data_IF_057532515990
#
_entry.id   IF_057532515990
#
_cell.length_a   1.000
_cell.length_b   1.000
_cell.length_c   1.000
_cell.angle_alpha   90.00
_cell.angle_beta   90.00
_cell.angle_gamma   90.00
#
_symmetry.space_group_name_H-M   'P 1'
#
loop_
_entity.id
_entity.type
_entity.pdbx_description
1 polymer ?
#
# COMPACT_ATOMS: atom_id res chain seq x y z
N UNK A 1 -21.52 -20.92 -29.72
CA UNK A 1 -20.92 -20.44 -30.47
C UNK A 1 -19.84 -19.79 -29.45
N UNK A 2 -18.25 -19.82 -29.46
CA UNK A 2 -17.63 -18.55 -28.38
C UNK A 2 -17.74 -19.41 -27.07
N UNK A 3 -17.06 -20.02 -26.39
CA UNK A 3 -16.40 -19.67 -25.38
C UNK A 3 -14.76 -20.66 -25.38
N UNK A 4 -13.70 -20.61 -26.20
CA UNK A 4 -12.61 -20.41 -26.50
C UNK A 4 -11.76 -20.23 -26.32
N UNK A 5 -11.88 -18.39 -25.98
CA UNK A 5 -11.09 -17.64 -25.97
C UNK A 5 -10.56 -17.34 -24.50
N UNK A 6 -11.51 -17.08 -23.64
CA UNK A 6 -10.79 -16.92 -22.46
C UNK A 6 -9.82 -17.52 -21.65
N UNK A 7 -10.15 -18.91 -21.98
CA UNK A 7 -8.91 -19.55 -20.73
C UNK A 7 -7.59 -19.33 -21.44
N UNK A 8 -7.30 -19.22 -23.01
CA UNK A 8 -6.37 -19.11 -23.77
C UNK A 8 -5.11 -17.56 -23.18
N UNK A 9 -6.32 -16.35 -22.57
CA UNK A 9 -5.94 -15.02 -22.83
C UNK A 9 -5.49 -14.95 -21.36
N UNK A 10 -6.19 -15.55 -20.04
CA UNK A 10 -5.74 -15.85 -18.84
C UNK A 10 -4.63 -16.57 -18.35
N UNK A 11 -4.14 -17.27 -19.45
CA UNK A 11 -2.71 -18.23 -19.13
C UNK A 11 -1.60 -17.28 -20.12
N UNK A 12 -2.00 -16.39 -20.84
CA UNK A 12 -1.39 -15.95 -21.39
C UNK A 12 -0.81 -14.13 -20.98
N UNK A 13 -2.41 -13.86 -19.88
CA UNK A 13 -1.67 -12.67 -19.12
C UNK A 13 -1.15 -13.53 -18.14
N UNK A 14 -0.51 -14.65 -17.46
CA UNK A 14 -0.25 -15.24 -15.91
C UNK A 14 0.93 -14.91 -16.72
N UNK A 15 1.74 -15.63 -17.96
CA UNK A 15 2.75 -15.52 -18.12
C UNK A 15 3.24 -14.36 -18.49
N UNK A 16 3.11 -13.02 -18.83
CA UNK A 16 3.47 -11.58 -19.24
C UNK A 16 3.20 -10.98 -18.28
N UNK A 17 2.71 -11.60 -17.20
CA UNK A 17 2.55 -11.13 -15.45
C UNK A 17 3.91 -11.28 -14.76
N UNK A 18 4.22 -12.79 -14.93
CA UNK A 18 5.79 -12.76 -14.32
C UNK A 18 7.27 -12.36 -14.98
N UNK A 19 6.30 -11.97 -16.14
CA UNK A 19 7.62 -11.58 -16.81
C UNK A 19 7.72 -9.92 -16.51
N UNK A 20 7.24 -9.55 -15.87
CA UNK A 20 7.37 -7.62 -15.64
C UNK A 20 7.99 -7.71 -14.16
N UNK A 21 8.54 -6.68 -13.93
CA UNK A 21 9.71 -5.93 -13.15
C UNK A 21 8.72 -6.45 -11.39
N UNK A 22 9.51 -6.80 -10.61
CA UNK A 22 8.94 -7.06 -9.49
C UNK A 22 8.98 -6.26 -8.29
N UNK A 23 7.37 -5.99 -8.13
CA UNK A 23 7.82 -4.56 -6.74
C UNK A 23 7.91 -5.03 -5.74
N UNK A 24 6.92 -6.11 -5.16
CA UNK A 24 6.77 -6.57 -3.46
C UNK A 24 6.94 -8.28 -3.86
N UNK A 25 8.17 -8.52 -2.79
CA UNK A 25 8.29 -9.73 -2.86
C UNK A 25 8.61 -10.11 -1.23
N UNK A 26 8.30 -11.21 -0.90
CA UNK A 26 8.34 -12.18 0.62
C UNK A 26 8.84 -13.40 0.71
N UNK A 27 9.75 -13.62 1.43
CA UNK A 27 10.49 -14.99 1.82
C UNK A 27 10.75 -14.88 3.01
N UNK A 28 9.64 -16.55 3.71
CA UNK A 28 9.44 -16.55 5.10
C UNK A 28 8.77 -16.08 5.54
N UNK A 29 8.19 -14.96 5.45
CA UNK A 29 6.85 -13.98 6.05
C UNK A 29 6.39 -14.31 7.29
N UNK A 30 6.79 -14.30 8.80
CA UNK A 30 6.26 -15.02 10.03
C UNK A 30 5.83 -13.09 10.59
N UNK A 31 4.47 -13.90 11.24
CA UNK A 31 4.19 -12.72 12.44
C UNK A 31 3.44 -13.49 13.59
N UNK A 32 3.94 -13.50 14.40
CA UNK A 32 4.01 -14.01 15.58
C UNK A 32 3.19 -12.74 16.56
N UNK A 33 2.36 -13.04 17.23
CA UNK A 33 1.44 -12.21 18.71
C UNK A 33 2.10 -12.70 20.06
N UNK A 34 2.13 -12.29 20.97
CA UNK A 34 2.36 -13.01 21.93
C UNK A 34 3.94 -13.40 22.79
N UNK A 35 3.46 -13.46 23.82
CA UNK A 35 5.09 -14.21 24.63
C UNK A 35 4.72 -15.50 25.52
N UNK A 36 6.02 -16.25 25.22
CA UNK A 36 5.91 -18.03 26.12
C UNK A 36 4.84 -18.55 25.34
N UNK A 37 4.13 -19.21 26.56
CA UNK A 37 3.10 -20.19 26.15
C UNK A 37 1.88 -19.66 25.33
N UNK A 38 1.85 -18.17 24.93
CA UNK A 38 0.27 -17.61 24.50
C UNK A 38 1.00 -17.06 23.19
N UNK A 39 1.68 -18.09 22.63
CA UNK A 39 1.82 -17.48 20.64
C UNK A 39 0.71 -17.74 20.35
N UNK A 40 0.44 -16.44 19.39
CA UNK A 40 -0.67 -16.71 18.25
C UNK A 40 -0.07 -16.44 16.84
N UNK A 41 -0.19 -17.42 16.37
CA UNK A 41 0.70 -17.18 14.79
C UNK A 41 -0.67 -16.61 13.74
N UNK A 42 0.00 -15.55 13.03
CA UNK A 42 -0.85 -14.48 12.88
C UNK A 42 -0.47 -14.77 11.10
N UNK A 43 0.59 -14.73 10.60
CA UNK A 43 1.26 -15.15 9.52
C UNK A 43 2.29 -16.26 9.92
N UNK A 44 2.56 -17.35 9.29
CA UNK A 44 3.22 -18.16 9.42
C UNK A 44 4.03 -18.65 8.06
N UNK A 45 5.28 -17.86 7.99
CA UNK A 45 6.06 -18.62 6.58
C UNK A 45 5.60 -18.46 5.36
N UNK A 46 4.85 -17.48 5.20
CA UNK A 46 4.52 -16.85 3.48
C UNK A 46 5.38 -16.31 3.04
N UNK A 47 5.53 -16.84 1.39
CA UNK A 47 6.17 -16.25 0.11
C UNK A 47 5.80 -15.94 -0.70
N UNK A 48 5.68 -14.40 -1.48
CA UNK A 48 4.90 -14.25 -1.86
C UNK A 48 5.92 -13.19 -3.42
N UNK A 49 5.12 -12.70 -4.26
CA UNK A 49 5.60 -11.64 -5.62
C UNK A 49 4.52 -11.32 -6.06
N UNK A 50 4.71 -9.88 -6.24
CA UNK A 50 3.89 -8.94 -6.91
C UNK A 50 4.46 -8.30 -7.76
N UNK A 51 3.97 -8.37 -9.19
CA UNK A 51 4.47 -8.03 -10.33
C UNK A 51 3.95 -6.70 -10.75
N UNK A 52 4.73 -5.54 -11.55
CA UNK A 52 4.23 -4.58 -12.02
C UNK A 52 2.86 -4.59 -12.69
N UNK A 53 2.09 -3.75 -12.53
CA UNK A 53 0.47 -4.19 -13.19
C UNK A 53 -0.13 -5.13 -12.77
N UNK A 54 -0.08 -6.04 -11.61
CA UNK A 54 -0.86 -6.90 -11.36
C UNK A 54 -2.09 -6.51 -10.35
N UNK A 55 -2.90 -7.28 -10.62
CA UNK A 55 -4.21 -7.42 -9.50
C UNK A 55 -4.65 -8.69 -8.66
N UNK A 56 -3.87 -8.18 -7.44
CA UNK A 56 -3.42 -9.73 -6.40
C UNK A 56 -5.02 -9.55 -5.45
N UNK A 57 -5.50 -11.01 -5.19
CA UNK A 57 -6.56 -10.62 -4.25
C UNK A 57 -6.13 -11.72 -2.97
N UNK A 58 -5.86 -10.95 -1.87
CA UNK A 58 -5.75 -11.69 -0.52
C UNK A 58 -7.08 -12.38 0.02
N UNK A 59 -7.21 -13.48 -0.19
CA UNK A 59 -8.55 -14.21 0.13
C UNK A 59 -8.51 -15.43 1.22
N UNK A 60 -9.64 -15.31 1.72
CA UNK A 60 -9.45 -17.00 3.49
C UNK A 60 -10.60 -16.15 4.20
N UNK A 61 -10.48 -16.90 5.55
CA UNK A 61 -12.11 -16.70 6.08
C UNK A 61 -11.23 -15.57 7.37
N UNK A 62 -12.24 -15.38 8.29
CA UNK A 62 -12.16 -14.15 9.57
C UNK A 62 -11.30 -14.79 10.27
N UNK A 63 -10.27 -13.97 10.63
CA UNK A 63 -9.05 -14.64 10.96
C UNK A 63 -7.39 -15.64 10.80
N UNK A 64 -7.85 -15.18 9.44
CA UNK A 64 -6.57 -16.27 8.84
C UNK A 64 -5.67 -15.01 8.41
N UNK A 65 -5.11 -14.36 8.74
CA UNK A 65 -3.90 -13.34 9.44
C UNK A 65 -3.72 -12.26 7.80
N UNK A 66 -5.09 -11.87 6.85
CA UNK A 66 -4.99 -11.00 5.88
C UNK A 66 -4.64 -9.80 6.50
N UNK A 67 -5.42 -9.27 7.15
CA UNK A 67 -5.15 -8.07 7.58
C UNK A 67 -3.56 -8.03 8.15
N UNK A 68 -3.43 -8.74 8.99
CA UNK A 68 -1.60 -9.22 9.10
C UNK A 68 -0.47 -8.84 8.33
N UNK A 69 -0.93 -9.62 7.64
CA UNK A 69 -0.01 -9.69 5.79
C UNK A 69 -0.49 -7.81 5.76
N UNK A 70 -1.40 -7.63 5.47
CA UNK A 70 -1.63 -6.44 4.50
C UNK A 70 -1.01 -5.33 5.60
N UNK A 71 -1.05 -5.35 6.69
CA UNK A 71 -0.05 -3.84 7.63
C UNK A 71 1.30 -4.12 7.85
N UNK A 72 1.59 -5.40 7.26
CA UNK A 72 3.42 -5.97 7.54
C UNK A 72 3.66 -5.35 6.16
N UNK A 73 2.93 -5.51 4.57
CA UNK A 73 3.53 -5.15 3.14
C UNK A 73 3.05 -3.63 3.75
N UNK A 74 2.69 -2.90 3.69
CA UNK A 74 2.46 -1.34 4.40
C UNK A 74 3.48 -0.98 5.20
N UNK A 75 4.40 -1.69 5.64
CA UNK A 75 5.39 -1.47 6.64
C UNK A 75 4.64 -0.84 7.87
N UNK A 76 3.18 -1.01 8.16
CA UNK A 76 2.99 -0.63 9.60
C UNK A 76 3.19 -1.51 10.48
N UNK A 77 3.13 -2.89 10.67
CA UNK A 77 3.86 -3.86 10.85
C UNK A 77 5.03 -4.20 11.08
N UNK A 78 5.88 -4.74 11.93
CA UNK A 78 7.16 -5.34 11.61
C UNK A 78 7.11 -6.85 11.60
N UNK A 79 7.32 -7.59 10.50
CA UNK A 79 7.80 -8.83 11.05
C UNK A 79 8.55 -9.16 12.03
N UNK A 80 7.84 -10.75 12.42
CA UNK A 80 8.64 -11.31 13.50
C UNK A 80 9.90 -12.36 12.98
N UNK A 81 10.02 -12.92 11.93
CA UNK A 81 11.18 -13.58 11.09
C UNK A 81 10.35 -13.67 9.49
N UNK A 82 11.67 -13.50 8.07
CA UNK A 82 11.44 -13.72 7.04
C UNK A 82 11.81 -12.38 6.54
N UNK A 83 12.09 -12.26 5.41
CA UNK A 83 12.10 -10.89 4.51
C UNK A 83 11.21 -10.05 3.69
N UNK A 84 10.95 -8.74 3.35
CA UNK A 84 10.25 -8.69 2.30
C UNK A 84 11.14 -7.63 1.70
N UNK A 85 10.72 -7.58 0.16
CA UNK A 85 11.65 -6.87 -0.48
C UNK A 85 10.62 -6.12 -1.18
N UNK A 86 11.48 -4.49 -1.48
CA UNK A 86 10.79 -3.39 -2.47
C UNK A 86 11.40 -3.00 -3.18
N UNK A 87 11.08 -3.57 -4.83
CA UNK A 87 11.79 -3.28 -5.98
C UNK A 87 13.06 -4.14 -5.87
N UNK A 88 13.33 -5.14 -5.60
CA UNK A 88 14.47 -5.72 -5.43
C UNK A 88 15.21 -5.76 -4.25
N UNK A 89 15.02 -4.82 -3.73
CA UNK A 89 15.61 -4.03 -1.97
C UNK A 89 14.83 -4.73 -0.91
N UNK A 90 15.94 -5.25 -0.04
CA UNK A 90 15.35 -5.53 1.13
C UNK A 90 14.97 -4.09 2.05
N UNK A 91 13.60 -4.32 2.61
CA UNK A 91 12.43 -3.43 2.77
C UNK A 91 13.39 -2.61 4.58
N UNK A 92 13.83 -2.03 4.58
CA UNK A 92 14.39 -1.42 5.96
C UNK A 92 13.45 0.28 6.38
N UNK A 93 12.67 0.11 7.07
CA UNK A 93 11.44 0.83 7.66
C UNK A 93 12.27 1.00 9.26
N UNK A 94 13.60 1.10 9.68
CA UNK A 94 13.94 0.93 10.97
C UNK A 94 13.63 2.33 11.59
N UNK A 95 13.91 3.32 10.41
CA UNK A 95 13.99 4.77 11.47
C UNK A 95 12.45 5.34 10.32
N UNK A 96 12.21 6.55 11.10
CA UNK A 96 10.88 7.20 10.48
C UNK A 96 11.76 7.83 9.05
N UNK A 97 12.81 8.42 8.72
CA UNK A 97 12.99 8.57 7.61
C UNK A 97 12.82 7.49 6.25
N UNK A 98 13.75 6.30 6.95
CA UNK A 98 13.37 5.56 6.05
C UNK A 98 12.05 4.66 5.47
N UNK A 99 11.19 4.96 6.34
CA UNK A 99 10.06 4.54 6.73
C UNK A 99 8.42 5.52 5.53
N UNK A 100 9.01 7.21 6.25
CA UNK A 100 8.77 7.60 4.34
C UNK A 100 9.33 7.39 3.53
N UNK A 101 10.29 6.79 3.51
CA UNK A 101 11.09 6.60 1.84
C UNK A 101 10.30 5.74 1.22
N UNK A 102 9.84 4.63 1.97
CA UNK A 102 8.97 3.34 2.19
C UNK A 102 7.61 4.13 1.46
N UNK A 103 6.68 4.43 2.09
CA UNK A 103 5.79 4.75 1.93
C UNK A 103 5.46 6.08 0.69
N UNK A 104 6.60 6.46 0.09
CA UNK A 104 6.21 7.37 -1.07
C UNK A 104 6.21 6.09 -2.70
N UNK A 105 6.35 5.04 -2.10
CA UNK A 105 6.24 3.96 -2.74
C UNK A 105 5.04 3.02 -3.18
N UNK A 106 4.69 3.02 -1.38
CA UNK A 106 3.47 2.10 -1.06
C UNK A 106 2.13 3.40 -0.54
N UNK A 107 0.95 2.92 -1.22
CA UNK A 107 0.20 3.43 -0.71
C UNK A 107 -1.40 2.71 -0.24
N UNK A 108 -2.63 3.20 0.82
CA UNK A 108 -3.20 2.42 1.33
C UNK A 108 -4.56 3.13 1.03
N UNK A 109 -5.68 2.07 1.05
CA UNK A 109 -7.18 2.77 0.78
C UNK A 109 -7.39 2.19 2.01
N UNK A 110 -7.80 2.29 3.32
CA UNK A 110 -8.59 1.72 3.87
C UNK A 110 -9.87 0.91 3.71
N UNK A 111 -10.82 0.38 4.54
CA UNK A 111 -11.78 -0.11 4.72
C UNK A 111 -12.76 0.78 5.35
N UNK A 112 -12.10 1.34 6.64
CA UNK A 112 -13.28 2.90 6.85
C UNK A 112 -12.07 4.12 6.80
N UNK A 113 -12.45 5.00 5.71
CA UNK A 113 -11.43 5.86 5.26
C UNK A 113 -11.70 7.21 6.79
N UNK A 114 -12.92 7.14 7.16
CA UNK A 114 -13.21 8.19 7.85
C UNK A 114 -12.51 7.72 9.13
N UNK A 115 -12.39 7.22 9.72
CA UNK A 115 -11.46 6.75 10.98
C UNK A 115 -9.95 6.99 10.62
N UNK A 116 -9.81 7.23 9.46
CA UNK A 116 -7.99 7.58 9.16
C UNK A 116 -8.33 9.32 8.88
N UNK A 117 -9.02 10.11 8.90
CA UNK A 117 -9.09 11.58 8.55
C UNK A 117 -9.10 12.06 10.27
N UNK A 118 -8.22 12.90 11.05
CA UNK A 118 -8.53 13.66 11.93
C UNK A 118 -9.23 14.41 11.58
N UNK A 119 -10.78 14.99 12.12
CA UNK A 119 -11.72 15.93 12.28
C UNK A 119 -11.46 17.06 12.31
N UNK A 120 -10.00 17.25 13.29
CA UNK A 120 -9.82 18.35 13.66
C UNK A 120 -8.92 18.96 12.72
N UNK A 121 -8.77 18.33 11.16
CA UNK A 121 -7.31 18.56 10.52
C UNK A 121 -8.61 19.12 9.58
N UNK A 122 -8.17 20.26 9.05
CA UNK A 122 -8.44 21.05 7.38
C UNK A 122 -8.24 20.20 6.39
N UNK A 123 -9.26 20.20 5.36
CA UNK A 123 -8.55 19.05 4.03
C UNK A 123 -7.44 19.62 3.46
N UNK A 124 -7.01 21.10 3.37
CA UNK A 124 -6.55 21.46 2.21
C UNK A 124 -4.88 21.38 3.14
N UNK A 125 -4.82 20.84 4.80
CA UNK A 125 -3.45 20.52 5.57
C UNK A 125 -3.25 19.24 5.31
N UNK A 126 -4.15 18.32 5.08
CA UNK A 126 -3.59 16.88 5.26
C UNK A 126 -3.46 16.81 3.13
N UNK A 127 -4.38 17.06 2.42
CA UNK A 127 -3.26 17.43 1.12
C UNK A 127 -2.03 18.25 1.00
N UNK A 128 -1.47 19.47 1.52
CA UNK A 128 -0.31 20.09 1.82
C UNK A 128 0.80 19.03 2.56
N UNK A 129 0.06 17.93 3.53
CA UNK A 129 1.07 17.25 4.17
C UNK A 129 1.30 15.87 3.27
N UNK A 130 0.24 15.30 2.51
CA UNK A 130 0.46 14.62 1.68
C UNK A 130 1.58 14.64 0.24
N UNK A 131 1.60 15.99 0.06
CA UNK A 131 2.76 16.83 -1.05
C UNK A 131 4.02 16.72 -0.31
N UNK A 132 3.89 17.25 0.80
CA UNK A 132 4.98 17.49 1.36
C UNK A 132 6.00 16.64 2.33
N UNK A 133 5.17 15.20 1.85
CA UNK A 133 5.55 13.75 2.29
C UNK A 133 6.27 13.49 1.42
N UNK A 134 5.64 13.08 -0.53
CA UNK A 134 6.03 12.90 -1.58
C UNK A 134 7.46 13.90 -1.58
N UNK A 135 8.03 14.25 -1.21
CA UNK A 135 9.20 14.77 -1.68
C UNK A 135 8.45 16.85 -2.11
N UNK A 136 7.92 16.91 -2.04
CA UNK A 136 7.31 18.37 -2.03
C UNK A 136 7.35 19.87 -0.93
N UNK A 137 8.23 19.68 -0.38
CA UNK A 137 8.74 20.77 0.77
C UNK A 137 8.89 22.00 0.22
N UNK A 138 9.99 21.95 -0.84
CA UNK A 138 10.73 22.87 -1.34
C UNK A 138 9.64 23.76 -2.69
N UNK A 139 8.07 22.96 -2.95
CA UNK A 139 7.73 23.48 -4.51
C UNK A 139 6.85 24.96 -3.61
N UNK A 140 6.25 26.06 -4.59
CA UNK A 140 5.70 27.07 -4.45
C UNK A 140 4.72 26.75 -3.91
N UNK A 141 3.74 27.68 -3.62
CA UNK A 141 2.39 27.67 -2.82
C UNK A 141 1.35 27.57 -4.17
N UNK A 142 1.67 28.34 -5.11
CA UNK A 142 0.44 28.09 -6.49
C UNK A 142 1.49 26.75 -7.25
N UNK A 143 2.36 25.77 -6.92
CA UNK A 143 2.46 24.65 -7.68
C UNK A 143 1.72 23.73 -6.45
N UNK A 144 1.72 23.68 -5.56
CA UNK A 144 1.09 22.67 -4.88
C UNK A 144 -0.51 23.01 -4.39
N UNK A 145 -0.79 23.94 -4.75
CA UNK A 145 -2.33 24.90 -5.06
C UNK A 145 -2.70 24.28 -6.28
N UNK A 146 -1.94 23.77 -7.02
CA UNK A 146 -2.41 23.10 -8.88
C UNK A 146 -2.46 21.86 -8.38
N UNK A 147 -1.55 21.51 -7.69
CA UNK A 147 -1.21 19.76 -7.39
C UNK A 147 -2.90 19.28 -6.63
N UNK A 148 -3.04 20.21 -5.78
CA UNK A 148 -4.29 19.53 -4.97
C UNK A 148 -5.21 19.97 -5.61
N UNK A 149 -5.65 20.94 -6.46
CA UNK A 149 -6.70 21.05 -7.43
C UNK A 149 -6.52 20.11 -8.24
N UNK A 150 -5.74 19.36 -8.86
CA UNK A 150 -5.75 18.59 -9.97
C UNK A 150 -6.12 17.08 -9.62
N UNK A 151 -5.54 16.95 -8.22
CA UNK A 151 -5.81 15.66 -7.54
C UNK A 151 -7.34 15.58 -7.34
N UNK A 152 -8.02 16.95 -6.78
CA UNK A 152 -8.96 16.83 -6.51
C UNK A 152 -10.32 16.50 -7.79
N UNK A 153 -9.94 16.71 -8.72
CA UNK A 153 -10.17 16.60 -10.04
C UNK A 153 -10.14 15.87 -10.48
N UNK A 154 -8.83 14.88 -10.37
CA UNK A 154 -9.42 13.17 -10.85
C UNK A 154 -9.98 12.46 -9.90
N UNK A 155 -10.55 12.92 -9.17
CA UNK A 155 -11.65 11.94 -8.42
C UNK A 155 -13.05 12.72 -7.95
N UNK A 156 -13.07 13.68 -9.40
CA UNK A 156 -14.42 14.80 -9.64
C UNK A 156 -15.20 15.32 -8.43
N UNK A 157 -14.09 15.92 -7.48
CA UNK A 157 -13.88 16.97 -6.69
C UNK A 157 -13.95 18.12 -6.96
N UNK A 158 -14.00 19.27 -6.58
CA UNK A 158 -13.92 20.80 -6.99
C UNK A 158 -13.34 21.22 -5.47
N UNK A 159 -11.67 21.29 -5.46
CA UNK A 159 -11.06 22.14 -4.66
C UNK A 159 -11.60 23.10 -3.64
N UNK A 160 -11.96 24.00 -4.08
CA UNK A 160 -12.84 25.46 -3.30
C UNK A 160 -14.26 24.54 -2.72
N UNK A 161 -14.55 23.85 -3.11
CA UNK A 161 -16.20 23.51 -2.10
C UNK A 161 -15.22 22.72 -0.95
N UNK A 162 -14.22 22.14 -1.14
CA UNK A 162 -13.44 21.40 0.18
C UNK A 162 -12.75 22.32 0.87
N UNK A 163 -12.39 23.41 0.61
CA UNK A 163 -11.66 24.56 1.46
C UNK A 163 -12.53 25.80 1.95
N UNK A 164 -13.88 25.68 1.90
CA UNK A 164 -14.92 26.64 2.39
C UNK A 164 -15.39 26.20 3.68
N UNK A 165 -15.76 25.29 4.30
CA UNK A 165 -16.41 24.56 5.75
C UNK A 165 -14.87 24.84 6.32
#
# INVERSE_FOLDING_TARGET
>A
MKTENTTLNLAAHRLDVKNRPLCLSGKGVTKYFGIGSKVTKAVDHVDFEFHEGELVSIVGESGSGKTTLSKMLLGLLNETDGEIFFQGKKRDISTRAKKKEYWQGIQAIFQDPFSSFNTFNKIDTVLLDCINMRGGKHLSKEKKFEMMTEACSFVNLKFAELTNK
#
